data_IF_630455762049
#
_entry.id   IF_630455762049
#
_cell.length_a   1.000
_cell.length_b   1.000
_cell.length_c   1.000
_cell.angle_alpha   90.00
_cell.angle_beta   90.00
_cell.angle_gamma   90.00
#
_symmetry.space_group_name_H-M   'P 1'
#
loop_
_entity.id
_entity.type
_entity.pdbx_description
1 polymer ?
#
# COMPACT_ATOMS: atom_id res chain seq x y z
N UNK A 1 48.16 1.01 -70.77
CA UNK A 1 48.09 0.12 -70.33
C UNK A 1 48.14 0.23 -68.79
N UNK A 2 47.15 0.25 -68.42
CA UNK A 2 46.49 0.22 -66.55
C UNK A 2 46.52 -0.97 -66.27
N UNK A 3 47.43 -1.19 -65.22
CA UNK A 3 46.69 -2.11 -63.90
C UNK A 3 47.15 -1.72 -62.23
N UNK A 4 45.66 -1.27 -62.07
CA UNK A 4 45.12 -0.92 -60.82
C UNK A 4 45.59 -1.35 -59.23
N UNK A 5 46.18 -0.48 -58.46
CA UNK A 5 46.56 -0.70 -56.99
C UNK A 5 44.74 -1.46 -56.60
N UNK A 6 45.21 -2.30 -56.11
CA UNK A 6 43.86 -2.62 -55.15
C UNK A 6 44.60 -3.30 -53.71
N UNK A 7 44.28 -1.82 -52.95
CA UNK A 7 45.01 -2.23 -51.31
C UNK A 7 43.56 -2.82 -51.12
N UNK A 8 43.61 -4.23 -50.74
CA UNK A 8 43.00 -4.83 -50.24
C UNK A 8 42.25 -4.08 -48.66
N UNK A 9 41.51 -3.51 -48.35
CA UNK A 9 41.23 -3.05 -46.74
C UNK A 9 40.87 -4.05 -46.36
N UNK A 10 41.95 -3.92 -45.24
CA UNK A 10 41.25 -4.92 -43.62
C UNK A 10 39.81 -3.97 -43.01
N UNK A 11 38.75 -4.82 -42.89
CA UNK A 11 37.68 -4.15 -42.53
C UNK A 11 37.53 -5.30 -40.89
N UNK A 12 38.47 -4.68 -40.10
CA UNK A 12 38.69 -5.32 -39.03
C UNK A 12 37.03 -4.66 -38.07
N UNK A 13 35.95 -4.91 -38.32
CA UNK A 13 34.61 -4.55 -38.01
C UNK A 13 34.45 -5.68 -36.62
N UNK A 14 35.03 -5.19 -35.79
CA UNK A 14 34.89 -6.29 -34.48
C UNK A 14 33.63 -6.12 -33.60
N UNK A 15 32.93 -6.66 -34.65
CA UNK A 15 31.50 -7.23 -34.11
C UNK A 15 31.39 -7.88 -32.44
N UNK A 16 31.67 -7.35 -31.62
CA UNK A 16 31.77 -8.29 -30.20
C UNK A 16 30.63 -8.93 -30.13
N UNK A 17 30.50 -9.83 -29.38
CA UNK A 17 29.77 -10.81 -28.86
C UNK A 17 28.14 -10.14 -28.73
N UNK A 18 26.99 -10.72 -29.26
CA UNK A 18 26.23 -9.74 -28.52
C UNK A 18 25.81 -9.98 -27.32
N UNK A 19 25.27 -9.14 -26.04
CA UNK A 19 24.86 -9.35 -24.86
C UNK A 19 23.75 -10.25 -24.99
N UNK A 20 23.52 -11.57 -24.41
CA UNK A 20 22.43 -12.08 -24.11
C UNK A 20 21.62 -11.44 -23.61
N UNK A 21 20.10 -11.48 -23.42
CA UNK A 21 19.41 -10.78 -22.73
C UNK A 21 19.39 -11.34 -21.16
N UNK A 22 20.14 -12.62 -21.12
CA UNK A 22 20.32 -13.00 -19.79
C UNK A 22 21.72 -12.47 -19.10
N UNK A 23 22.52 -11.64 -20.01
CA UNK A 23 23.95 -10.40 -19.42
C UNK A 23 23.37 -8.88 -18.65
N UNK A 24 21.89 -8.88 -19.41
CA UNK A 24 21.16 -7.74 -19.16
C UNK A 24 20.30 -7.73 -18.18
N UNK A 25 19.62 -8.93 -17.88
CA UNK A 25 19.15 -9.35 -16.25
C UNK A 25 19.70 -9.39 -15.74
N UNK A 26 21.28 -9.67 -15.53
CA UNK A 26 21.96 -9.99 -14.20
C UNK A 26 22.09 -9.41 -13.49
N UNK A 27 22.21 -8.02 -13.82
CA UNK A 27 22.10 -6.68 -12.71
C UNK A 27 21.03 -6.21 -11.90
N UNK A 28 19.83 -6.84 -12.58
CA UNK A 28 18.52 -6.76 -11.75
C UNK A 28 18.00 -8.15 -10.29
N UNK A 29 18.79 -8.81 -10.56
CA UNK A 29 18.75 -10.11 -9.40
C UNK A 29 20.00 -9.77 -8.52
N UNK A 30 20.72 -9.09 -8.65
CA UNK A 30 21.36 -8.62 -7.25
C UNK A 30 21.42 -7.53 -6.66
N UNK A 31 19.37 -8.12 -6.20
CA UNK A 31 19.61 -7.15 -4.54
C UNK A 31 19.94 -7.70 -3.34
N UNK A 32 20.90 -7.95 -3.25
CA UNK A 32 20.66 -9.52 -2.19
C UNK A 32 22.20 -9.15 -1.40
N UNK A 33 23.11 -8.32 -1.23
CA UNK A 33 24.15 -8.42 -0.41
C UNK A 33 24.55 -7.30 0.68
N UNK A 34 24.20 -7.61 2.06
CA UNK A 34 24.04 -6.84 2.66
C UNK A 34 25.64 -6.26 3.34
N UNK A 35 25.77 -5.41 2.83
CA UNK A 35 27.32 -4.74 3.90
C UNK A 35 26.70 -3.46 5.01
N UNK A 36 27.18 -4.07 5.88
CA UNK A 36 27.25 -3.16 7.53
C UNK A 36 28.57 -2.16 7.32
N UNK A 37 28.48 -1.73 6.78
CA UNK A 37 29.44 -0.53 6.48
C UNK A 37 29.06 0.85 7.39
N UNK A 38 28.68 0.80 8.87
CA UNK A 38 28.58 2.15 9.12
C UNK A 38 29.23 3.20 8.87
N UNK A 39 28.36 4.57 8.13
CA UNK A 39 28.69 5.74 7.98
C UNK A 39 27.46 6.35 8.66
N UNK A 40 28.48 6.95 9.91
CA UNK A 40 27.60 8.12 11.20
C UNK A 40 27.11 9.44 10.06
N UNK A 41 25.54 9.06 9.54
CA UNK A 41 25.44 10.40 9.47
C UNK A 41 24.04 11.05 10.38
N UNK A 42 24.07 12.06 10.97
CA UNK A 42 23.01 12.33 12.03
C UNK A 42 21.26 12.29 11.53
N UNK A 43 20.84 11.62 12.96
CA UNK A 43 19.18 11.34 13.18
C UNK A 43 18.39 12.66 11.95
N UNK A 44 17.73 11.77 11.49
CA UNK A 44 16.53 12.33 10.55
C UNK A 44 15.77 13.15 11.69
N UNK A 45 15.21 13.90 11.83
CA UNK A 45 14.41 14.80 12.20
C UNK A 45 13.11 14.19 12.27
N UNK A 46 12.37 14.52 13.47
CA UNK A 46 10.95 13.89 13.18
C UNK A 46 9.87 13.89 12.32
N UNK A 47 9.33 13.20 12.08
CA UNK A 47 8.23 13.09 10.64
C UNK A 47 7.21 14.11 11.03
N UNK A 48 6.95 15.53 9.72
CA UNK A 48 6.72 16.52 9.62
C UNK A 48 5.45 15.61 8.87
N UNK A 49 4.15 15.60 9.42
CA UNK A 49 2.68 14.76 9.53
C UNK A 49 2.45 15.73 8.20
N UNK A 50 2.97 15.44 7.29
CA UNK A 50 2.22 15.72 5.56
C UNK A 50 2.00 15.03 5.17
N UNK A 51 0.40 15.40 5.35
CA UNK A 51 -0.37 14.55 4.51
C UNK A 51 -0.55 12.94 4.51
N UNK A 52 -1.38 12.22 4.94
CA UNK A 52 -1.53 10.80 4.64
C UNK A 52 -2.71 11.57 3.59
N UNK A 53 -2.15 10.94 2.06
CA UNK A 53 -2.64 10.90 0.73
C UNK A 53 -4.22 10.65 0.65
N UNK A 54 -5.02 11.50 1.41
CA UNK A 54 -6.51 10.79 1.68
C UNK A 54 -6.91 10.47 0.61
N UNK A 55 -6.86 9.42 -0.16
CA UNK A 55 -7.46 9.02 -1.43
C UNK A 55 -8.61 8.48 -1.02
N UNK A 56 -10.13 9.06 -1.32
CA UNK A 56 -10.93 8.84 -0.98
C UNK A 56 -11.10 7.13 -1.65
N UNK A 57 -11.94 6.13 -0.48
CA UNK A 57 -12.29 4.90 -1.22
C UNK A 57 -12.91 4.88 -2.91
N UNK A 58 -13.36 5.87 -2.94
CA UNK A 58 -14.04 5.67 -4.56
C UNK A 58 -12.62 6.56 -5.48
N UNK A 59 -12.05 7.58 -4.60
CA UNK A 59 -10.82 7.71 -5.62
C UNK A 59 -9.95 6.73 -6.47
N UNK A 60 -9.53 5.39 -5.54
CA UNK A 60 -9.00 4.41 -5.55
C UNK A 60 -9.65 3.77 -6.27
N UNK A 61 -11.33 3.63 -6.16
CA UNK A 61 -11.74 2.51 -7.46
C UNK A 61 -11.49 3.21 -8.66
N UNK A 62 -11.62 4.63 -8.77
CA UNK A 62 -11.45 5.30 -10.17
C UNK A 62 -9.83 5.16 -10.59
N UNK A 63 -8.89 5.00 -10.03
CA UNK A 63 -7.80 5.06 -9.94
C UNK A 63 -7.34 3.45 -10.42
N UNK A 64 -7.98 2.47 -9.91
CA UNK A 64 -7.77 0.96 -10.35
C UNK A 64 -8.57 0.63 -11.87
N UNK A 65 -9.24 1.44 -12.27
CA UNK A 65 -10.43 1.35 -13.61
C UNK A 65 -9.15 2.19 -14.28
N UNK A 66 -9.17 3.38 -14.32
CA UNK A 66 -8.42 3.79 -15.20
C UNK A 66 -7.10 3.06 -15.53
N UNK A 67 -6.20 2.93 -14.13
CA UNK A 67 -4.68 2.00 -14.73
C UNK A 67 -5.27 0.80 -15.52
N UNK A 68 -6.31 -0.10 -15.38
CA UNK A 68 -6.48 -1.07 -15.50
C UNK A 68 -6.95 -1.04 -17.29
N UNK A 69 -8.08 0.09 -17.53
CA UNK A 69 -7.98 0.12 -18.96
C UNK A 69 -6.98 0.57 -19.95
N UNK A 70 -5.79 1.69 -18.98
CA UNK A 70 -4.85 2.07 -19.57
C UNK A 70 -4.05 0.83 -19.76
N UNK A 71 -3.68 -0.11 -19.23
CA UNK A 71 -2.95 -1.32 -18.89
C UNK A 71 -3.56 -2.19 -20.41
N UNK A 72 -4.79 -2.43 -20.64
CA UNK A 72 -5.39 -3.29 -21.73
C UNK A 72 -4.81 -2.16 -23.22
N UNK A 73 -4.83 -1.22 -22.82
CA UNK A 73 -4.44 -0.19 -24.05
C UNK A 73 -3.15 -0.45 -24.69
N UNK A 74 -2.45 -0.33 -23.73
CA UNK A 74 -0.59 -0.29 -23.41
C UNK A 74 -0.57 -2.01 -23.99
N UNK A 75 -1.11 -3.14 -23.28
CA UNK A 75 -1.26 -4.10 -24.24
C UNK A 75 -1.21 -4.50 -25.63
N UNK A 76 -2.05 -3.46 -26.16
CA UNK A 76 -3.00 -3.56 -27.43
C UNK A 76 -2.01 -3.03 -28.51
N UNK A 77 -1.01 -2.14 -27.65
CA UNK A 77 0.02 -1.65 -28.53
C UNK A 77 0.82 -2.22 -29.07
N UNK A 78 2.06 -1.01 -29.47
CA UNK A 78 3.44 -1.75 -29.82
C UNK A 78 4.15 -0.96 -28.55
N UNK A 79 3.37 -0.22 -27.65
CA UNK A 79 4.53 0.74 -26.62
C UNK A 79 4.70 -0.07 -25.21
N UNK A 80 6.02 0.18 -24.36
CA UNK A 80 6.54 -0.28 -23.22
C UNK A 80 6.07 -0.03 -22.05
N UNK A 81 4.92 0.47 -21.86
CA UNK A 81 4.51 1.58 -21.26
C UNK A 81 3.30 0.51 -20.11
N UNK A 82 2.38 -1.15 -20.63
CA UNK A 82 2.18 -1.68 -20.14
C UNK A 82 2.99 -1.98 -18.42
N UNK A 83 4.23 -1.87 -18.16
CA UNK A 83 4.96 -2.32 -17.56
C UNK A 83 4.69 -1.05 -16.12
N UNK A 84 4.73 0.37 -16.95
CA UNK A 84 4.07 1.46 -15.75
C UNK A 84 3.17 1.45 -15.50
N UNK A 85 2.07 0.91 -16.18
CA UNK A 85 0.30 1.02 -16.07
C UNK A 85 0.55 -0.82 -15.06
N UNK A 86 0.88 -1.74 -14.85
CA UNK A 86 1.39 -2.58 -14.13
C UNK A 86 1.50 -1.97 -12.50
N UNK A 87 2.63 -1.61 -12.82
CA UNK A 87 3.24 -0.93 -11.10
C UNK A 87 2.06 -0.33 -10.78
N UNK A 88 1.60 0.93 -11.20
CA UNK A 88 0.70 1.75 -10.93
C UNK A 88 -0.69 0.81 -10.29
N UNK A 89 -0.97 0.05 -11.11
CA UNK A 89 -2.27 -1.13 -10.71
C UNK A 89 -1.65 -1.72 -9.46
N UNK A 90 -0.64 -2.22 -9.09
CA UNK A 90 -0.28 -2.77 -7.96
C UNK A 90 -0.42 -2.19 -6.95
N UNK A 91 0.46 -0.62 -7.13
CA UNK A 91 0.75 0.55 -6.05
C UNK A 91 -0.72 0.81 -5.58
N UNK A 92 -2.21 0.69 -6.26
CA UNK A 92 -3.59 0.88 -6.60
C UNK A 92 -4.37 0.03 -5.26
N UNK A 93 -3.39 -1.42 -5.87
CA UNK A 93 -4.14 -2.42 -4.88
C UNK A 93 -3.34 -2.45 -3.62
N UNK A 94 -2.10 -2.36 -3.41
CA UNK A 94 -1.51 -2.31 -2.14
C UNK A 94 -2.37 -1.09 -0.97
N UNK A 95 -2.32 0.21 -2.10
CA UNK A 95 -3.06 1.44 -0.85
C UNK A 95 -4.38 0.21 -0.79
N UNK A 96 -5.36 -0.25 -1.78
CA UNK A 96 -6.67 -0.77 -1.13
C UNK A 96 -6.74 -2.03 0.05
N UNK A 97 -5.26 -2.75 0.09
CA UNK A 97 -5.29 -4.13 0.98
C UNK A 97 -4.88 -2.84 2.34
N UNK A 98 -4.16 -1.63 2.65
CA UNK A 98 -3.98 -0.67 3.58
C UNK A 98 -5.44 -0.21 4.07
N UNK A 99 -6.05 0.31 3.53
CA UNK A 99 -7.35 0.75 3.91
C UNK A 99 -8.34 0.05 4.22
N UNK A 100 -8.25 -1.31 4.04
CA UNK A 100 -9.25 -2.48 4.27
C UNK A 100 -8.92 -2.80 5.53
N UNK A 101 -7.11 -3.45 6.11
CA UNK A 101 -6.78 -3.61 7.03
C UNK A 101 -7.27 -2.46 8.37
N UNK A 102 -6.61 -1.07 7.96
CA UNK A 102 -7.31 0.31 8.68
C UNK A 102 -9.10 -0.08 8.76
N UNK A 103 -9.43 -0.21 8.22
CA UNK A 103 -11.18 0.00 8.05
C UNK A 103 -11.20 -1.46 9.42
N UNK A 104 -10.84 -2.73 8.95
CA UNK A 104 -11.20 -3.88 9.84
C UNK A 104 -10.45 -2.86 11.10
N UNK A 105 -9.15 -2.75 11.72
CA UNK A 105 -9.28 -2.26 12.63
C UNK A 105 -9.55 -1.53 13.41
N UNK A 106 -10.29 -0.20 12.84
CA UNK A 106 -11.14 0.42 12.80
C UNK A 106 -12.28 -0.25 13.66
N UNK A 107 -12.98 -0.87 12.83
CA UNK A 107 -14.07 -1.65 13.13
C UNK A 107 -14.25 -2.28 14.45
N UNK A 108 -13.12 -3.12 15.06
CA UNK A 108 -12.95 -3.89 15.58
C UNK A 108 -12.95 -3.40 16.96
N UNK A 109 -11.99 -1.95 16.93
CA UNK A 109 -12.12 -1.40 17.92
C UNK A 109 -13.33 -0.34 18.48
N UNK A 110 -14.36 -0.20 17.54
CA UNK A 110 -15.68 0.23 17.67
C UNK A 110 -16.64 -0.63 17.88
N UNK A 111 -16.29 -2.06 18.17
CA UNK A 111 -16.66 -2.83 18.41
C UNK A 111 -16.68 -3.31 19.64
N UNK A 112 -15.64 -3.58 20.15
CA UNK A 112 -14.90 -3.03 21.84
C UNK A 112 -15.76 -2.17 22.62
N UNK A 113 -15.83 -0.89 22.08
CA UNK A 113 -16.40 0.43 22.89
C UNK A 113 -17.78 0.15 22.60
N UNK A 114 -18.17 -0.23 21.93
CA UNK A 114 -19.29 -0.59 21.79
C UNK A 114 -19.96 -1.55 22.95
N UNK A 115 -19.31 -2.43 22.91
CA UNK A 115 -19.45 -3.61 24.13
C UNK A 115 -19.43 -2.95 25.42
N UNK A 116 -18.39 -2.14 25.79
CA UNK A 116 -18.03 -1.69 26.93
C UNK A 116 -19.31 -0.67 26.97
N UNK A 117 -19.70 -0.08 26.44
CA UNK A 117 -20.97 0.96 26.57
C UNK A 117 -22.06 -0.07 27.19
N UNK A 118 -22.45 -0.93 26.27
CA UNK A 118 -23.77 -1.80 26.88
C UNK A 118 -23.53 -2.68 27.89
N UNK A 119 -21.91 -2.97 28.79
CA UNK A 119 -21.93 -3.15 30.15
C UNK A 119 -21.76 -2.08 31.22
N UNK A 120 -21.90 -0.64 30.50
CA UNK A 120 -22.21 0.39 31.34
C UNK A 120 -23.70 0.55 31.30
N UNK A 121 -24.06 0.44 30.16
CA UNK A 121 -25.32 0.39 30.09
C UNK A 121 -26.67 -0.38 30.91
N UNK A 122 -26.14 -1.62 30.80
CA UNK A 122 -26.80 -2.74 31.93
C UNK A 122 -26.62 -2.50 33.28
N UNK A 123 -25.42 -2.44 34.09
CA UNK A 123 -24.98 -1.44 34.81
C UNK A 123 -25.86 -0.44 36.05
N UNK A 124 -25.85 0.56 34.94
CA UNK A 124 -26.90 1.71 34.91
C UNK A 124 -28.28 1.32 35.14
N UNK A 125 -28.90 0.26 34.05
CA UNK A 125 -30.65 -0.54 34.25
C UNK A 125 -30.66 -1.11 35.88
N UNK A 126 -29.49 -1.66 35.63
CA UNK A 126 -29.54 -2.34 37.35
C UNK A 126 -29.46 -1.40 38.59
N UNK A 127 -28.89 -0.96 38.82
CA UNK A 127 -28.64 0.47 39.93
C UNK A 127 -29.87 1.55 39.82
N UNK A 128 -30.64 1.73 38.60
CA UNK A 128 -32.46 1.87 38.62
C UNK A 128 -32.79 1.30 38.88
N UNK A 129 -33.41 0.63 39.01
CA UNK A 129 -34.21 -0.87 39.26
C UNK A 129 -33.92 -0.81 40.88
N UNK A 130 -32.97 -1.22 41.35
CA UNK A 130 -32.71 -1.32 42.70
C UNK A 130 -33.15 0.36 43.43
N UNK A 131 -33.08 1.44 42.79
CA UNK A 131 -33.27 2.83 43.42
C UNK A 131 -34.54 2.61 43.13
N UNK A 132 -35.38 2.17 42.51
CA UNK A 132 -36.56 2.33 42.41
C UNK A 132 -37.51 1.48 44.17
N UNK A 133 -36.77 -0.07 44.26
CA UNK A 133 -36.73 -0.90 44.86
C UNK A 133 -36.90 -0.02 46.35
N UNK A 134 -36.09 0.12 46.08
CA UNK A 134 -35.49 1.65 48.05
C UNK A 134 -36.75 2.81 47.89
N UNK A 135 -36.93 3.05 46.97
CA UNK A 135 -38.12 3.96 47.24
C UNK A 135 -39.47 3.84 47.30
N UNK A 136 -39.70 2.41 46.80
CA UNK A 136 -41.04 2.30 47.03
C UNK A 136 -41.20 1.40 48.67
N UNK A 137 -39.74 1.12 48.84
CA UNK A 137 -40.07 0.36 50.14
C UNK A 137 -39.91 1.55 51.00
N UNK A 138 -39.16 2.19 51.00
CA UNK A 138 -39.41 3.84 52.22
C UNK A 138 -40.86 4.47 51.73
N UNK A 139 -41.87 4.23 51.07
CA UNK A 139 -42.82 5.11 50.82
C UNK A 139 -44.01 4.05 51.13
N UNK A 140 -43.74 2.96 51.07
CA UNK A 140 -44.27 1.71 52.40
C UNK A 140 -44.48 1.76 53.68
N UNK A 141 -43.33 2.14 53.75
CA UNK A 141 -42.74 1.83 55.38
C UNK A 141 -43.16 3.58 55.93
N UNK A 142 -43.36 4.43 55.44
CA UNK A 142 -43.98 5.79 55.40
C UNK A 142 -45.67 5.83 55.78
N UNK A 143 -46.53 5.05 55.51
CA UNK A 143 -47.54 4.44 55.25
C UNK A 143 -48.26 3.91 56.26
N UNK A 144 -47.47 2.91 57.13
CA UNK A 144 -47.67 2.05 58.34
C UNK A 144 -47.33 2.73 59.67
#
# INVERSE_FOLDING_TARGET
MPKDKESGREMSGVGGPLLCIGDLLSDVADDGGVDIERRQSPPPSPPIAASVDSLSPYDLQQLFQENYDLLIDSLSGTDHSWTSSTLKLCAALEKADKLILSANSSTSLLLEKIELLESILKRGDAAVIKALEIVQAAKEAERL
#
